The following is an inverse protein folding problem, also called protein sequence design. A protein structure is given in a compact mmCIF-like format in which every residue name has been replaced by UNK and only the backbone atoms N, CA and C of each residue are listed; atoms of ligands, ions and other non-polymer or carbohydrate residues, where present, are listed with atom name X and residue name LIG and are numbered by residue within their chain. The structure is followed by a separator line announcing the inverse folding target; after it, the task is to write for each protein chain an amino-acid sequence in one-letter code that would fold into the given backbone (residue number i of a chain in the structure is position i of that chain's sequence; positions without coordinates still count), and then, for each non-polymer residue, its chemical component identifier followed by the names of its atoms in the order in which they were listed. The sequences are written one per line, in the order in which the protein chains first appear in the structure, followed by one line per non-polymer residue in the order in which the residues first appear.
data_IF_021089540237
#
_entry.id   IF_021089540237
#
_cell.length_a   1.000
_cell.length_b   1.000
_cell.length_c   1.000
_cell.angle_alpha   90.00
_cell.angle_beta   90.00
_cell.angle_gamma   90.00
#
_symmetry.space_group_name_H-M   'P 1'
#
loop_
_entity.id
_entity.type
_entity.pdbx_description
1 polymer ?
#
# COMPACT_ATOMS: atom_id res chain seq x y z
N UNK A 1 32.05 8.56 -6.20
CA UNK A 1 30.14 9.25 -6.27
C UNK A 1 30.13 10.11 -5.54
N UNK A 2 29.31 11.29 -6.30
CA UNK A 2 28.45 11.95 -5.80
C UNK A 2 27.56 11.79 -4.49
N UNK A 3 27.25 12.33 -3.38
CA UNK A 3 26.98 11.60 -2.20
C UNK A 3 25.18 11.91 -2.50
N UNK A 4 23.97 10.56 -2.33
CA UNK A 4 23.12 10.98 -2.45
C UNK A 4 22.36 11.44 -1.68
N UNK A 5 21.82 12.55 -1.82
CA UNK A 5 20.43 13.40 -0.69
C UNK A 5 19.35 12.64 -0.65
N UNK A 6 18.75 12.31 0.54
CA UNK A 6 17.46 11.80 0.82
C UNK A 6 17.26 12.36 2.06
N UNK A 7 15.09 11.92 2.21
CA UNK A 7 14.80 12.17 3.27
C UNK A 7 14.06 10.88 3.51
N UNK A 8 14.16 10.24 5.66
CA UNK A 8 13.38 9.61 5.59
C UNK A 8 11.93 9.51 6.24
N UNK A 9 10.59 9.20 5.39
CA UNK A 9 9.84 9.14 6.27
C UNK A 9 8.89 8.38 6.13
N UNK A 10 8.30 7.99 7.07
CA UNK A 10 7.06 6.60 7.32
C UNK A 10 5.29 7.10 7.01
N UNK A 11 4.90 6.09 6.92
CA UNK A 11 3.37 5.99 7.23
C UNK A 11 3.14 4.70 7.92
N UNK A 12 2.59 4.84 9.39
CA UNK A 12 2.39 3.89 10.29
C UNK A 12 3.20 2.92 10.45
N UNK A 13 4.64 3.57 10.58
CA UNK A 13 5.98 2.85 10.92
C UNK A 13 6.22 1.98 9.46
N UNK A 14 5.89 1.70 8.23
CA UNK A 14 6.32 1.45 6.66
C UNK A 14 6.76 2.40 6.54
N UNK A 15 8.10 2.37 6.68
CA UNK A 15 9.30 3.43 6.54
C UNK A 15 9.89 3.50 4.58
N UNK A 16 10.00 4.83 4.22
CA UNK A 16 10.39 4.93 2.84
C UNK A 16 11.62 5.72 2.65
N UNK A 17 12.96 6.30 2.29
CA UNK A 17 13.87 6.71 1.50
C UNK A 17 12.97 7.37 0.36
N UNK A 18 12.78 8.43 0.54
CA UNK A 18 12.36 9.35 -0.83
C UNK A 18 13.75 10.26 -0.88
N UNK A 19 13.97 10.35 -3.31
CA UNK A 19 15.05 10.51 -3.13
C UNK A 19 14.28 11.39 -4.62
N UNK A 20 14.94 12.90 -4.64
CA UNK A 20 15.15 13.04 -5.96
C UNK A 20 15.17 12.11 -7.21
N UNK A 21 15.14 12.29 -8.35
CA UNK A 21 15.60 11.86 -9.42
C UNK A 21 16.71 12.30 -9.73
N UNK A 22 17.13 13.45 -9.70
CA UNK A 22 17.80 14.49 -10.23
C UNK A 22 19.31 14.19 -9.14
N UNK A 23 19.07 13.20 -7.99
CA UNK A 23 20.67 12.99 -6.90
C UNK A 23 21.11 11.77 -7.85
N UNK A 24 20.13 11.04 -8.61
CA UNK A 24 20.45 9.62 -9.25
C UNK A 24 21.31 9.84 -10.68
N UNK A 25 21.32 10.75 -11.06
CA UNK A 25 22.30 10.87 -12.62
C UNK A 25 23.49 10.32 -12.47
N UNK A 26 24.45 9.95 -11.25
CA UNK A 26 25.78 8.69 -11.25
C UNK A 26 25.54 7.05 -11.03
N UNK A 27 23.48 7.26 -10.66
CA UNK A 27 23.74 5.72 -10.42
C UNK A 27 23.16 5.03 -11.43
N UNK A 28 24.06 3.72 -11.92
CA UNK A 28 24.40 2.58 -12.53
C UNK A 28 22.89 2.10 -12.60
N UNK A 29 22.28 1.79 -11.57
CA UNK A 29 21.45 0.91 -10.95
C UNK A 29 20.55 1.00 -9.79
N UNK A 30 19.55 1.32 -10.33
CA UNK A 30 18.22 1.85 -9.11
C UNK A 30 17.81 0.38 -8.30
N UNK A 31 17.93 -0.33 -9.12
CA UNK A 31 17.98 -2.13 -7.81
C UNK A 31 18.94 -2.07 -6.86
N UNK A 32 20.08 -2.22 -7.71
CA UNK A 32 21.56 -2.19 -6.31
C UNK A 32 21.46 -1.39 -5.25
N UNK A 33 21.17 -0.12 -5.97
CA UNK A 33 20.87 0.99 -4.56
C UNK A 33 20.37 0.80 -3.89
N UNK A 34 18.57 0.37 -4.47
CA UNK A 34 17.47 -0.22 -3.48
C UNK A 34 18.38 -0.98 -2.76
N UNK A 35 19.09 -1.94 -2.75
CA UNK A 35 19.33 -3.17 -2.34
C UNK A 35 20.20 -2.70 -0.91
N UNK A 36 21.56 -2.15 -1.53
CA UNK A 36 22.44 -1.24 -0.42
C UNK A 36 21.29 -0.49 0.20
N UNK A 37 21.00 0.68 0.49
CA UNK A 37 20.32 1.59 1.10
C UNK A 37 19.12 1.08 1.91
N UNK A 38 18.73 0.32 1.79
CA UNK A 38 17.76 -0.53 2.48
C UNK A 38 17.84 -1.20 3.74
N UNK A 39 19.27 -1.37 3.26
CA UNK A 39 19.14 -2.72 4.03
C UNK A 39 19.29 -1.76 6.03
N UNK A 40 19.22 -2.54 6.77
CA UNK A 40 18.53 -2.01 7.90
C UNK A 40 20.08 -2.28 9.03
N UNK A 41 21.05 -2.81 8.44
CA UNK A 41 22.34 -3.06 9.32
C UNK A 41 23.27 -2.12 8.97
N UNK A 42 23.43 -2.34 7.62
CA UNK A 42 24.48 -1.60 6.47
C UNK A 42 24.19 -0.60 5.95
N UNK A 43 22.98 -0.19 5.61
CA UNK A 43 22.94 0.76 5.05
C UNK A 43 21.68 2.04 5.79
N UNK A 44 20.94 3.06 5.33
CA UNK A 44 19.86 3.82 6.19
C UNK A 44 18.84 2.91 6.53
N UNK A 45 18.12 1.86 5.79
CA UNK A 45 17.32 0.83 6.31
C UNK A 45 16.09 1.39 5.99
N UNK A 46 15.46 0.86 5.20
CA UNK A 46 14.10 1.52 5.17
C UNK A 46 13.09 -0.23 4.34
N UNK A 47 11.62 -0.05 4.10
CA UNK A 47 10.86 -0.61 3.49
C UNK A 47 10.72 -0.47 1.94
N UNK A 48 11.66 0.64 1.54
CA UNK A 48 11.53 0.51 0.11
C UNK A 48 12.13 2.29 0.00
N UNK A 49 12.83 2.37 -1.42
CA UNK A 49 13.13 3.66 -1.84
C UNK A 49 11.76 4.25 -2.79
N UNK A 50 11.47 5.99 -2.96
CA UNK A 50 10.20 6.16 -3.14
C UNK A 50 11.04 7.65 -4.37
N UNK A 51 11.55 7.32 -5.37
CA UNK A 51 12.57 8.45 -6.15
C UNK A 51 10.63 8.83 -7.01
N UNK A 52 11.17 10.13 -6.98
CA UNK A 52 10.42 11.71 -7.26
C UNK A 52 11.14 11.82 -8.31
N UNK A 53 10.26 12.70 -9.83
CA UNK A 53 10.90 13.34 -10.90
C UNK A 53 9.56 14.12 -11.07
N UNK A 54 9.93 15.29 -11.12
CA UNK A 54 9.14 16.40 -11.85
C UNK A 54 8.92 15.85 -12.98
N UNK A 55 7.65 15.68 -13.73
CA UNK A 55 6.91 16.36 -15.12
C UNK A 55 6.89 17.50 -15.52
N UNK A 56 7.40 17.92 -16.50
CA UNK A 56 6.88 18.96 -17.54
C UNK A 56 5.84 18.49 -18.81
N UNK A 57 4.41 19.45 -18.86
CA UNK A 57 3.98 18.96 -19.91
C UNK A 57 3.07 18.16 -19.82
N UNK A 58 2.89 17.21 -18.73
CA UNK A 58 1.75 16.13 -18.22
C UNK A 58 0.80 16.06 -17.93
N UNK A 59 -0.06 15.13 -17.81
CA UNK A 59 -1.36 15.14 -16.96
C UNK A 59 -0.84 14.98 -15.77
N UNK A 60 -0.28 14.56 -15.26
CA UNK A 60 0.51 14.62 -13.93
C UNK A 60 1.46 15.90 -13.17
N UNK A 61 1.89 15.46 -12.14
CA UNK A 61 2.58 17.03 -11.59
C UNK A 61 4.04 16.29 -11.24
N UNK A 62 3.77 15.36 -10.61
CA UNK A 62 5.17 14.33 -10.79
C UNK A 62 5.18 12.93 -11.10
N UNK A 63 6.14 12.30 -11.28
CA UNK A 63 6.31 10.54 -10.92
C UNK A 63 6.55 10.38 -9.68
N UNK A 64 6.25 9.06 -9.71
CA UNK A 64 7.12 8.30 -8.25
C UNK A 64 7.23 7.08 -8.71
N UNK A 65 8.30 6.38 -8.28
CA UNK A 65 8.82 5.00 -8.75
C UNK A 65 9.10 4.28 -7.30
N UNK A 66 8.25 3.22 -7.00
CA UNK A 66 8.51 2.95 -5.62
C UNK A 66 9.38 1.15 -6.13
N UNK A 67 10.56 1.60 -5.59
CA UNK A 67 11.78 0.32 -5.59
C UNK A 67 11.85 -0.42 -3.87
N UNK A 68 11.44 -1.84 -4.33
CA UNK A 68 11.61 -2.72 -2.85
C UNK A 68 12.93 -2.82 -2.60
N UNK A 69 13.08 -3.26 -1.27
CA UNK A 69 14.48 -3.84 -0.84
C UNK A 69 15.17 -4.52 -1.27
N UNK A 70 14.40 -5.46 -2.47
CA UNK A 70 15.46 -6.76 -3.07
C UNK A 70 15.48 -6.07 -4.49
N UNK A 71 15.09 -4.93 -4.43
CA UNK A 71 15.46 -4.42 -5.89
C UNK A 71 14.06 -4.12 -6.87
N UNK A 72 12.97 -5.21 -6.48
CA UNK A 72 12.38 -5.09 -7.26
C UNK A 72 11.01 -3.74 -7.35
N UNK A 73 10.72 -3.42 -8.47
CA UNK A 73 9.71 -2.01 -8.86
C UNK A 73 8.31 -2.57 -8.35
N UNK A 74 7.73 -1.91 -7.51
CA UNK A 74 6.15 -2.17 -7.11
C UNK A 74 5.50 -1.18 -8.00
N UNK A 75 4.48 -1.95 -8.43
CA UNK A 75 3.34 -1.22 -9.05
C UNK A 75 2.80 -0.19 -8.84
N UNK A 76 2.78 -0.11 -7.11
CA UNK A 76 1.98 1.04 -5.83
C UNK A 76 2.46 0.28 -4.64
N UNK A 77 2.81 1.41 -4.07
CA UNK A 77 2.67 1.31 -2.28
C UNK A 77 2.25 2.50 -1.88
N UNK A 78 0.72 2.72 -1.47
CA UNK A 78 -0.20 3.38 -1.15
C UNK A 78 0.94 4.60 0.07
N UNK A 79 1.53 4.20 1.31
CA UNK A 79 2.71 4.91 2.24
C UNK A 79 4.23 5.16 1.27
N UNK A 80 4.26 4.50 0.39
CA UNK A 80 5.82 4.84 -0.15
C UNK A 80 5.25 6.18 -1.07
N UNK A 81 4.39 6.18 -1.69
CA UNK A 81 3.81 7.47 -2.74
C UNK A 81 3.11 8.36 -1.27
N UNK A 82 2.55 8.25 -0.72
CA UNK A 82 2.40 8.98 0.46
C UNK A 82 3.13 9.66 1.04
N UNK A 83 4.57 9.17 1.56
CA UNK A 83 6.15 9.50 1.70
C UNK A 83 6.66 10.51 0.74
N UNK A 84 6.32 10.37 -0.31
CA UNK A 84 6.85 10.90 -1.57
C UNK A 84 6.19 12.47 -1.38
N UNK A 85 4.74 12.25 -1.51
CA UNK A 85 4.03 13.40 -1.47
C UNK A 85 4.20 14.65 -0.51
N UNK A 86 4.85 13.53 1.23
CA UNK A 86 4.78 14.89 1.83
C UNK A 86 6.29 15.04 1.92
N UNK A 87 7.28 14.27 1.41
CA UNK A 87 8.39 14.96 1.08
C UNK A 87 8.62 16.29 -0.25
N UNK A 88 7.80 16.07 -1.10
CA UNK A 88 7.47 17.60 -1.40
C UNK A 88 6.92 18.71 -0.64
N UNK A 89 6.10 18.99 0.02
CA UNK A 89 5.21 19.97 1.27
C UNK A 89 6.64 20.24 2.11
N UNK A 90 7.48 19.19 2.42
CA UNK A 90 8.60 19.17 3.46
C UNK A 90 9.40 19.81 3.26
N UNK A 91 9.94 20.05 2.15
CA UNK A 91 10.69 20.88 1.22
C UNK A 91 10.45 22.01 0.50
N UNK A 92 9.45 21.82 0.55
CA UNK A 92 8.53 23.41 0.06
C UNK A 92 8.36 23.52 -1.03
N UNK A 93 8.84 22.37 -2.20
CA UNK A 93 8.85 22.41 -3.56
C UNK A 93 7.69 22.66 -3.78
N UNK A 94 6.56 21.92 -3.12
CA UNK A 94 4.88 21.62 -3.42
C UNK A 94 4.49 22.44 -2.45
N UNK A 95 3.69 23.35 -2.66
CA UNK A 95 2.61 23.89 -2.15
C UNK A 95 1.10 24.29 -2.05
N UNK A 96 0.59 23.48 -3.50
CA UNK A 96 -0.53 23.70 -2.94
C UNK A 96 -1.14 22.18 -2.65
N UNK A 97 -2.53 22.47 -2.22
CA UNK A 97 -2.96 20.60 -1.44
C UNK A 97 -3.33 19.54 -2.30
N UNK A 98 -3.60 19.78 -3.72
CA UNK A 98 -3.77 18.66 -4.48
C UNK A 98 -2.21 18.73 -5.22
N UNK A 99 -2.26 17.23 -5.84
CA UNK A 99 -1.34 16.92 -6.19
C UNK A 99 -1.28 15.62 -7.02
N UNK A 100 -1.05 15.67 -9.11
CA UNK A 100 -1.41 14.52 -9.58
C UNK A 100 -0.20 13.61 -9.65
N UNK A 101 0.00 11.91 -8.97
CA UNK A 101 1.54 11.58 -9.04
C UNK A 101 1.14 10.71 -9.84
N UNK A 102 1.74 10.73 -11.10
CA UNK A 102 1.91 9.84 -11.58
C UNK A 102 2.80 8.20 -11.34
N UNK A 103 1.93 6.82 -11.12
CA UNK A 103 2.38 5.69 -10.78
C UNK A 103 2.87 4.57 -11.75
N UNK A 104 3.47 3.43 -11.44
CA UNK A 104 3.28 2.21 -12.66
C UNK A 104 1.07 1.86 -12.55
N UNK A 105 0.91 1.74 -11.55
CA UNK A 105 -0.46 1.45 -11.21
C UNK A 105 -1.59 2.75 -11.76
N UNK A 106 -0.73 3.76 -12.42
CA UNK A 106 -2.00 4.76 -13.34
C UNK A 106 -1.75 6.20 -12.07
N UNK A 107 -2.16 7.33 -12.54
CA UNK A 107 -2.18 8.56 -12.01
C UNK A 107 -3.26 8.68 -10.65
N UNK A 108 -2.39 8.53 -9.32
CA UNK A 108 -2.97 9.25 -7.93
C UNK A 108 -3.46 10.40 -7.32
N UNK A 109 -4.25 11.05 -6.80
CA UNK A 109 -4.78 12.02 -6.67
C UNK A 109 -4.38 12.34 -5.30
N UNK A 110 -3.23 13.21 -4.80
CA UNK A 110 -3.49 13.50 -3.57
C UNK A 110 -3.97 14.70 -2.98
N UNK A 111 -4.48 15.03 -1.68
CA UNK A 111 -5.22 16.14 -1.49
C UNK A 111 -4.39 16.17 0.15
N UNK A 112 -3.47 17.24 0.34
CA UNK A 112 -3.14 17.57 1.48
C UNK A 112 -4.17 17.66 3.03
N UNK A 113 -4.91 17.07 3.47
CA UNK A 113 -5.76 17.70 4.56
C UNK A 113 -5.46 18.49 6.04
N UNK A 114 -4.15 17.60 6.23
CA UNK A 114 -3.90 18.66 7.80
C UNK A 114 -2.35 18.48 7.34
N UNK A 115 -1.86 19.95 8.52
CA UNK A 115 -0.04 19.86 8.66
C UNK A 115 -0.89 19.90 10.23
N UNK A 116 0.19 18.64 11.04
CA UNK A 116 -0.19 18.70 12.31
C UNK A 116 1.31 19.95 12.63
N UNK A 117 2.16 19.35 12.33
CA UNK A 117 3.62 20.13 12.34
C UNK A 117 4.42 20.17 11.06
N UNK A 118 5.58 20.67 11.18
CA UNK A 118 6.46 20.72 9.92
C UNK A 118 6.94 18.92 9.99
N UNK A 119 6.86 18.71 9.16
CA UNK A 119 7.24 17.15 8.48
C UNK A 119 6.07 15.60 8.66
N UNK A 120 4.67 16.64 9.44
CA UNK A 120 3.88 15.51 9.91
C UNK A 120 2.37 16.00 9.17
N UNK A 121 1.93 14.81 8.21
CA UNK A 121 1.05 16.06 7.46
C UNK A 121 -0.22 14.75 7.14
N UNK A 122 -1.18 14.94 6.91
CA UNK A 122 -2.27 13.88 6.80
C UNK A 122 -2.73 14.46 5.14
N UNK A 123 -3.00 13.33 4.45
CA UNK A 123 -3.37 13.03 3.17
C UNK A 123 -4.41 12.34 2.58
N UNK A 124 -5.43 12.77 1.79
CA UNK A 124 -6.37 11.91 1.29
C UNK A 124 -5.56 11.64 -0.11
N UNK A 125 -6.10 9.82 -0.64
CA UNK A 125 -5.16 9.88 -1.91
C UNK A 125 -6.52 9.24 -2.84
N UNK A 126 -6.55 9.14 -4.10
CA UNK A 126 -7.55 8.47 -4.89
C UNK A 126 -6.51 7.33 -5.28
N UNK A 127 -6.82 6.19 -5.14
CA UNK A 127 -6.21 4.86 -5.21
C UNK A 127 -6.97 4.38 -6.61
N UNK A 128 -8.09 4.38 -6.93
CA UNK A 128 -8.36 3.75 -8.36
C UNK A 128 -9.57 3.19 -7.47
N UNK A 129 -10.43 2.46 -8.66
CA UNK A 129 -11.25 1.60 -8.68
C UNK A 129 -11.12 -0.05 -7.96
N UNK A 130 -12.30 -0.45 -7.22
CA UNK A 130 -12.18 -1.66 -6.85
C UNK A 130 -12.52 -2.72 -8.12
N UNK A 131 -11.73 -3.72 -8.61
CA UNK A 131 -12.16 -4.69 -9.42
C UNK A 131 -12.42 -6.00 -8.75
N UNK A 132 -13.79 -6.78 -9.37
CA UNK A 132 -13.74 -7.85 -8.33
C UNK A 132 -13.90 -9.20 -9.02
N UNK A 133 -13.78 -9.31 -10.76
CA UNK A 133 -14.01 -10.18 -11.17
C UNK A 133 -12.93 -11.04 -11.26
N UNK A 134 -12.76 -12.46 -11.43
CA UNK A 134 -11.87 -13.56 -11.09
C UNK A 134 -10.57 -13.62 -12.01
N UNK A 135 -10.69 -12.93 -12.93
CA UNK A 135 -9.48 -12.58 -14.08
C UNK A 135 -8.80 -10.97 -13.93
N UNK A 136 -9.41 -10.18 -12.88
CA UNK A 136 -9.09 -9.27 -12.87
C UNK A 136 -8.07 -9.18 -11.33
N UNK A 137 -8.34 -10.01 -10.39
CA UNK A 137 -8.51 -10.81 -9.03
C UNK A 137 -6.58 -11.52 -9.38
N UNK A 138 -6.89 -12.01 -10.54
CA UNK A 138 -5.76 -13.59 -10.55
C UNK A 138 -6.62 -14.39 -9.50
N UNK A 139 -7.82 -14.88 -9.38
CA UNK A 139 -8.51 -16.00 -9.06
C UNK A 139 -8.05 -17.61 -9.72
N UNK A 140 -7.72 -18.59 -9.90
CA UNK A 140 -8.15 -19.39 -10.24
C UNK A 140 -9.94 -20.17 -10.53
N UNK A 141 -10.54 -20.24 -11.61
CA UNK A 141 -11.50 -20.81 -11.31
C UNK A 141 -12.47 -21.40 -12.83
N UNK A 142 -12.78 -22.55 -12.50
CA UNK A 142 -13.07 -23.19 -14.13
C UNK A 142 -13.88 -22.32 -14.79
N UNK A 143 -14.79 -21.17 -14.35
CA UNK A 143 -15.17 -20.30 -15.32
C UNK A 143 -15.14 -19.20 -14.18
N UNK A 144 -15.34 -18.17 -15.65
CA UNK A 144 -14.98 -16.03 -14.80
C UNK A 144 -16.29 -15.95 -14.22
N UNK A 145 -15.72 -15.70 -12.79
CA UNK A 145 -16.68 -15.24 -12.22
C UNK A 145 -16.90 -13.32 -11.71
N UNK A 146 -17.73 -12.87 -12.05
CA UNK A 146 -18.24 -11.22 -11.86
C UNK A 146 -17.71 -10.79 -10.16
N UNK A 147 -17.74 -11.79 -9.71
CA UNK A 147 -17.19 -11.31 -8.04
C UNK A 147 -16.71 -12.49 -7.08
N UNK A 148 -15.49 -12.72 -6.58
CA UNK A 148 -14.66 -13.65 -5.41
C UNK A 148 -15.64 -13.32 -4.64
N UNK A 149 -16.83 -13.52 -3.80
CA UNK A 149 -17.10 -13.55 -2.31
C UNK A 149 -17.66 -14.93 -1.84
N UNK A 150 -16.90 -15.18 -0.50
CA UNK A 150 -17.39 -16.43 0.68
C UNK A 150 -16.71 -17.69 -0.18
N UNK A 151 -16.44 -17.37 -1.03
CA UNK A 151 -15.43 -18.39 -1.62
C UNK A 151 -14.87 -19.69 -0.78
N UNK A 152 -14.80 -21.10 -0.55
CA UNK A 152 -14.70 -21.86 0.05
C UNK A 152 -13.17 -22.32 -0.88
N UNK A 153 -12.42 -22.12 0.05
CA UNK A 153 -11.00 -23.01 -1.15
C UNK A 153 -10.34 -24.01 0.10
N UNK A 154 -9.94 -25.10 -0.56
CA UNK A 154 -9.02 -25.79 0.84
C UNK A 154 -7.94 -25.65 1.70
N UNK A 155 -7.75 -26.00 3.05
CA UNK A 155 -6.82 -25.38 3.72
C UNK A 155 -6.31 -26.60 4.64
N UNK A 156 -5.37 -27.05 4.07
CA UNK A 156 -5.22 -28.58 5.07
C UNK A 156 -6.16 -29.58 5.11
N UNK A 157 -6.97 -29.95 6.38
CA UNK A 157 -8.36 -30.45 6.49
C UNK A 157 -9.19 -29.66 6.23
N UNK A 158 -9.48 -28.56 6.40
CA UNK A 158 -10.57 -27.76 7.12
C UNK A 158 -10.70 -26.77 5.20
N UNK A 159 -11.75 -26.08 5.24
CA UNK A 159 -11.81 -25.24 4.54
C UNK A 159 -12.25 -23.48 4.90
N UNK A 160 -11.74 -22.94 4.46
CA UNK A 160 -11.67 -21.00 4.47
C UNK A 160 -12.77 -20.74 3.11
N UNK A 161 -13.29 -19.99 3.85
CA UNK A 161 -13.69 -18.76 2.84
C UNK A 161 -12.87 -17.58 2.95
N UNK A 162 -13.22 -16.90 1.39
CA UNK A 162 -12.21 -16.34 1.17
C UNK A 162 -13.09 -15.28 0.29
N UNK A 163 -13.13 -13.56 0.60
CA UNK A 163 -13.52 -12.67 -0.27
C UNK A 163 -12.21 -12.05 -1.11
N UNK A 164 -12.47 -11.85 -2.21
CA UNK A 164 -11.06 -11.25 -2.84
C UNK A 164 -11.61 -10.07 -3.81
N UNK A 165 -10.42 -9.15 -3.74
CA UNK A 165 -10.83 -7.81 -4.64
C UNK A 165 -9.44 -7.08 -5.13
N UNK A 166 -9.68 -6.97 -6.08
CA UNK A 166 -8.28 -5.75 -6.65
C UNK A 166 -8.37 -4.44 -6.60
N UNK A 167 -7.49 -4.08 -5.87
CA UNK A 167 -7.36 -2.34 -5.59
C UNK A 167 -5.75 -2.02 -6.40
N UNK A 168 -5.55 -2.49 -7.28
CA UNK A 168 -3.95 -1.95 -7.20
C UNK A 168 -3.13 -3.13 -7.45
N UNK A 169 -3.79 -3.59 -6.17
CA UNK A 169 -3.05 -5.35 -6.04
C UNK A 169 -4.40 -6.13 -5.70
N UNK A 170 -3.70 -7.50 -5.90
CA UNK A 170 -4.97 -8.91 -5.44
C UNK A 170 -4.63 -8.73 -3.44
N UNK A 171 -5.77 -8.44 -3.46
CA UNK A 171 -6.42 -9.20 -1.81
C UNK A 171 -7.53 -9.91 -1.61
N UNK A 172 -6.79 -10.35 -0.76
CA UNK A 172 -8.06 -12.34 -0.62
C UNK A 172 -8.35 -11.78 0.79
N UNK A 173 -9.26 -11.38 1.51
CA UNK A 173 -9.63 -11.57 2.90
C UNK A 173 -11.03 -12.57 3.54
N UNK A 174 -10.04 -12.98 4.36
CA UNK A 174 -11.05 -14.33 5.07
C UNK A 174 -11.55 -12.92 6.57
N UNK A 175 -13.31 -13.23 6.81
CA UNK A 175 -13.38 -12.67 7.65
C UNK A 175 -13.58 -13.55 9.30
N UNK A 176 -13.46 -13.09 10.33
CA UNK A 176 -12.89 -14.33 11.82
C UNK A 176 -13.42 -12.99 13.06
N UNK A 177 -13.99 -14.04 13.88
CA UNK A 177 -14.40 -13.21 14.86
C UNK A 177 -13.42 -12.81 16.12
N UNK A 178 -12.01 -13.43 15.84
CA UNK A 178 -10.57 -13.07 17.04
C UNK A 178 -9.71 -13.93 16.00
N UNK A 179 -8.61 -13.42 16.58
CA UNK A 179 -7.33 -13.46 16.29
C UNK A 179 -6.32 -14.37 16.87
N UNK A 180 -6.91 -15.35 17.72
CA UNK A 180 -6.05 -16.21 18.90
C UNK A 180 -6.38 -17.56 17.93
N UNK A 181 -5.48 -17.89 16.88
CA UNK A 181 -5.39 -18.96 15.99
C UNK A 181 -3.86 -18.66 15.27
N UNK A 182 -3.17 -19.38 14.94
CA UNK A 182 -2.08 -19.44 13.80
C UNK A 182 -2.74 -18.81 12.55
N UNK A 183 -2.90 -17.22 12.51
CA UNK A 183 -3.07 -16.80 11.43
C UNK A 183 -1.75 -16.49 10.27
N UNK A 184 -0.76 -16.53 10.93
CA UNK A 184 0.67 -15.97 10.33
C UNK A 184 1.26 -17.46 9.16
N UNK A 185 1.00 -18.55 9.97
CA UNK A 185 0.79 -19.96 9.04
C UNK A 185 -0.30 -20.09 8.14
N UNK A 186 -1.38 -19.44 8.60
CA UNK A 186 -2.41 -19.48 7.48
C UNK A 186 -2.16 -18.68 6.28
N UNK A 187 -1.80 -17.25 6.78
CA UNK A 187 -1.57 -16.37 5.56
C UNK A 187 -0.59 -16.60 4.47
N UNK A 188 0.77 -17.18 5.07
CA UNK A 188 1.62 -17.76 4.64
C UNK A 188 1.31 -19.29 3.51
N UNK A 189 0.45 -19.70 4.07
CA UNK A 189 -0.05 -20.80 3.20
C UNK A 189 -1.24 -20.47 2.40
N UNK A 190 -1.63 -19.55 2.38
CA UNK A 190 -3.16 -18.77 1.55
C UNK A 190 -1.86 -18.04 0.84
N UNK A 191 -1.39 -17.20 1.16
CA UNK A 191 -0.63 -16.74 -0.22
C UNK A 191 0.28 -17.03 -1.07
N UNK A 192 0.34 -18.01 -1.20
CA UNK A 192 1.30 -19.28 -2.59
C UNK A 192 0.08 -20.43 -2.53
N UNK A 193 -1.15 -20.09 -2.25
CA UNK A 193 -2.03 -21.24 -2.45
C UNK A 193 -2.57 -21.35 -3.74
N UNK A 194 -3.11 -22.44 -4.44
CA UNK A 194 -3.28 -22.56 -5.73
C UNK A 194 -4.47 -21.56 -6.32
N UNK A 195 -5.16 -21.68 -5.58
CA UNK A 195 -6.12 -20.29 -5.72
C UNK A 195 -5.94 -19.12 -6.37
N UNK A 196 -4.48 -18.52 -6.20
CA UNK A 196 -4.01 -17.27 -6.30
C UNK A 196 -2.77 -17.48 -7.45
N UNK A 197 -2.74 -17.98 -8.65
CA UNK A 197 -1.95 -18.57 -9.35
C UNK A 197 -0.42 -17.42 -9.46
N UNK A 198 -0.96 -16.26 -9.52
CA UNK A 198 -0.12 -15.00 -9.14
C UNK A 198 0.65 -14.59 -7.69
N UNK A 199 -0.44 -15.44 -6.55
CA UNK A 199 -0.31 -15.12 -5.20
C UNK A 199 -1.11 -13.91 -5.50
N UNK A 200 -1.41 -13.47 -3.36
CA UNK A 200 -2.39 -12.21 -3.12
C UNK A 200 -1.77 -11.94 -2.11
N UNK A 201 -2.40 -10.87 -1.52
CA UNK A 201 -2.13 -10.32 -0.19
C UNK A 201 -2.89 -10.65 0.81
N UNK A 202 -2.89 -11.68 1.62
CA UNK A 202 -4.31 -12.31 2.85
C UNK A 202 -4.31 -11.39 4.06
N UNK A 203 -5.29 -10.73 3.86
CA UNK A 203 -6.19 -10.09 5.16
C UNK A 203 -7.36 -10.89 6.15
N UNK A 204 -6.82 -11.47 7.15
CA UNK A 204 -8.09 -11.64 8.40
C UNK A 204 -8.58 -10.33 8.84
N UNK A 205 -9.71 -10.36 8.32
CA UNK A 205 -10.52 -9.02 8.92
C UNK A 205 -11.34 -9.69 10.41
N UNK A 206 -11.70 -8.75 11.50
CA UNK A 206 -12.45 -8.38 12.48
C UNK A 206 -13.51 -7.03 12.30
N UNK A 207 -14.79 -7.48 11.91
CA UNK A 207 -15.87 -6.68 12.27
C UNK A 207 -15.64 -6.06 13.66
N UNK A 208 -15.88 -4.73 14.05
CA UNK A 208 -15.84 -4.44 15.01
C UNK A 208 -17.32 -3.77 15.14
N UNK A 209 -17.80 -3.05 14.38
CA UNK A 209 -18.77 -2.49 14.17
C UNK A 209 -19.17 -1.93 12.63
N UNK A 210 -20.00 -1.13 12.29
CA UNK A 210 -20.71 -0.81 11.20
C UNK A 210 -18.97 -0.29 10.33
N UNK A 211 -19.00 1.35 11.19
CA UNK A 211 -17.63 2.01 11.00
C UNK A 211 -16.13 1.38 11.18
N UNK A 212 -16.04 0.34 11.71
CA UNK A 212 -14.97 0.05 12.15
C UNK A 212 -14.42 -1.31 12.35
N UNK A 213 -12.99 -1.52 11.41
CA UNK A 213 -12.81 -2.85 11.06
C UNK A 213 -11.19 -3.27 11.73
N UNK A 214 -10.71 -4.33 12.35
CA UNK A 214 -9.22 -4.46 12.77
C UNK A 214 -8.78 -5.71 11.67
N UNK A 215 -7.61 -5.30 11.24
CA UNK A 215 -6.69 -6.29 10.62
C UNK A 215 -5.43 -7.24 11.49
N UNK A 216 -5.31 -7.89 10.64
CA UNK A 216 -3.81 -8.55 10.16
C UNK A 216 -3.34 -9.27 9.16
N UNK A 217 -2.16 -8.79 8.41
CA UNK A 217 -2.36 -8.66 7.15
C UNK A 217 -0.92 -9.55 7.38
N UNK A 218 -0.89 -10.43 5.88
CA UNK A 218 0.24 -11.14 5.20
C UNK A 218 0.19 -10.58 3.91
N UNK A 219 1.42 -9.91 3.34
CA UNK A 219 1.95 -9.40 2.16
C UNK A 219 2.09 -10.37 1.35
N UNK A 220 2.43 -10.32 0.33
CA UNK A 220 2.59 -10.87 -1.20
C UNK A 220 4.30 -11.20 -1.10
N UNK A 221 5.06 -11.53 -0.68
CA UNK A 221 6.55 -11.63 -0.98
C UNK A 221 6.90 -10.75 0.50
N UNK A 222 6.35 -10.31 1.26
CA UNK A 222 6.61 -9.78 2.30
C UNK A 222 6.71 -10.24 3.35
N UNK A 223 5.48 -11.21 3.65
CA UNK A 223 5.09 -11.24 4.91
C UNK A 223 4.00 -10.82 6.09
N UNK A 224 4.43 -11.03 7.37
CA UNK A 224 3.50 -10.19 8.14
C UNK A 224 4.13 -8.40 7.82
N UNK A 225 3.05 -7.64 7.77
CA UNK A 225 3.18 -6.48 7.83
C UNK A 225 2.63 -5.79 8.57
N UNK A 226 3.07 -4.41 9.28
CA UNK A 226 2.47 -3.60 10.30
C UNK A 226 1.09 -2.95 9.69
N UNK A 227 1.34 -2.30 8.58
CA UNK A 227 0.22 -1.41 7.86
C UNK A 227 -0.05 -1.51 6.34
N UNK A 228 -0.82 -1.82 5.62
CA UNK A 228 -0.89 -2.10 4.07
C UNK A 228 -1.70 -0.87 3.36
N UNK A 229 -1.44 0.17 2.55
CA UNK A 229 -2.70 0.80 2.09
C UNK A 229 -3.89 0.20 1.38
N UNK A 230 -3.10 -0.83 0.45
CA UNK A 230 -4.34 -1.79 -0.19
C UNK A 230 -4.44 -2.56 0.21
N UNK A 231 -4.21 -3.52 1.63
CA UNK A 231 -5.19 -4.31 2.07
C UNK A 231 -5.95 -3.88 3.34
N UNK A 232 -5.81 -2.59 3.62
CA UNK A 232 -6.59 -1.87 4.21
C UNK A 232 -7.97 -1.58 3.54
N UNK A 233 -7.90 -0.62 2.04
CA UNK A 233 -8.66 -0.65 0.74
C UNK A 233 -9.51 -1.93 0.78
N UNK A 234 -8.32 -2.59 0.37
CA UNK A 234 -9.42 -4.37 -0.08
C UNK A 234 -10.37 -4.77 1.15
N UNK A 235 -9.67 -5.18 2.71
CA UNK A 235 -10.61 -5.02 3.20
C UNK A 235 -11.89 -4.20 3.46
N UNK A 236 -11.65 -2.91 3.55
CA UNK A 236 -13.02 -2.07 3.77
C UNK A 236 -13.73 -2.24 2.84
N UNK A 237 -13.53 -2.18 1.56
CA UNK A 237 -14.42 -2.67 0.17
C UNK A 237 -15.15 -3.76 0.70
N UNK A 238 -14.59 -5.13 0.54
CA UNK A 238 -15.35 -6.49 0.82
C UNK A 238 -16.17 -6.38 1.67
N UNK A 239 -15.85 -5.38 3.23
CA UNK A 239 -16.31 -5.29 4.47
C UNK A 239 -17.61 -4.68 4.09
N UNK A 240 -17.78 -3.62 3.31
CA UNK A 240 -19.17 -2.87 3.01
C UNK A 240 -19.73 -3.46 1.47
N UNK A 241 -19.53 -4.42 0.35
CA UNK A 241 -19.66 -5.32 -0.17
C UNK A 241 -20.46 -6.14 0.07
N UNK A 242 -20.46 -6.49 0.78
CA UNK A 242 -20.72 -7.95 1.67
C UNK A 242 -21.67 -7.50 3.14
N UNK A 243 -21.78 -6.77 3.13
CA UNK A 243 -22.78 -5.42 4.13
C UNK A 243 -22.47 -5.82 5.46
N UNK A 244 -21.41 -5.92 5.51
CA UNK A 244 -20.82 -6.08 7.11
C UNK A 244 -20.34 -4.63 8.04
N UNK A 245 -20.19 -3.59 7.00
CA UNK A 245 -19.72 -2.39 7.26
C UNK A 245 -20.64 -0.99 6.48
N UNK A 246 -20.52 0.08 6.34
CA UNK A 246 -20.62 1.32 5.84
C UNK A 246 -19.37 1.52 5.03
N UNK A 247 -19.33 2.04 3.87
CA UNK A 247 -18.48 2.50 3.06
C UNK A 247 -17.47 3.26 3.15
N UNK A 248 -17.45 3.42 4.00
CA UNK A 248 -16.66 4.57 5.06
C UNK A 248 -16.34 3.70 6.14
N UNK A 249 -14.88 3.86 6.60
CA UNK A 249 -14.72 2.86 7.43
C UNK A 249 -12.96 3.06 8.14
N UNK A 250 -12.74 3.30 9.74
CA UNK A 250 -11.61 2.92 9.80
C UNK A 250 -11.06 2.04 9.91
N UNK A 251 -9.95 1.42 9.60
CA UNK A 251 -8.99 0.58 9.43
C UNK A 251 -8.39 0.62 10.64
N UNK A 252 -8.77 -0.43 11.55
CA UNK A 252 -7.62 -0.70 12.59
C UNK A 252 -6.30 -1.85 12.07
N UNK A 253 -5.11 -1.71 12.08
CA UNK A 253 -3.84 -2.12 11.99
C UNK A 253 -2.64 -2.43 13.00
N UNK A 254 -1.59 -3.11 13.20
CA UNK A 254 -1.18 -3.26 14.30
C UNK A 254 -0.28 -1.58 14.41
N UNK A 255 0.56 -1.22 13.33
CA UNK A 255 0.82 0.56 13.01
C UNK A 255 -0.18 1.05 12.68
N UNK A 256 -1.10 1.40 13.42
CA UNK A 256 -2.20 2.29 13.18
C UNK A 256 -3.39 2.22 12.63
N UNK A 257 -4.33 3.38 12.33
CA UNK A 257 -5.43 3.55 11.94
C UNK A 257 -5.17 4.28 10.73
N UNK A 258 -6.16 3.98 9.43
CA UNK A 258 -6.71 4.18 7.94
C UNK A 258 -7.80 4.74 8.10
N UNK A 259 -8.35 5.78 7.34
CA UNK A 259 -9.56 5.66 6.78
C UNK A 259 -9.67 5.30 5.41
N UNK A 260 -10.96 4.48 5.09
CA UNK A 260 -11.12 3.89 4.13
C UNK A 260 -12.41 4.64 3.52
N UNK A 261 -12.18 5.27 2.61
CA UNK A 261 -13.41 6.00 1.89
C UNK A 261 -14.24 5.08 0.49
N UNK A 262 -15.16 4.29 0.53
CA UNK A 262 -15.53 4.08 -0.86
C UNK A 262 -16.43 4.81 -1.46
N UNK A 263 -16.18 5.72 -2.52
CA UNK A 263 -17.26 6.73 -2.66
C UNK A 263 -18.40 5.91 -3.45
N UNK A 264 -19.65 6.51 -3.28
CA UNK A 264 -20.62 6.19 -4.22
C UNK A 264 -20.94 6.74 -5.46
N UNK A 265 -20.53 7.87 -5.25
CA UNK A 265 -20.84 8.60 -6.60
C UNK A 265 -20.11 8.11 -8.09
N UNK A 266 -19.01 7.05 -7.99
CA UNK A 266 -18.34 6.90 -8.78
C UNK A 266 -17.30 5.46 -8.84
N UNK A 267 -17.55 4.99 -7.40
CA UNK A 267 -16.95 3.89 -6.66
C UNK A 267 -15.34 4.04 -6.65
N UNK A 268 -14.45 5.22 -6.64
CA UNK A 268 -13.37 5.68 -6.06
C UNK A 268 -12.99 5.28 -4.72
N UNK A 269 -12.01 4.88 -4.82
CA UNK A 269 -11.45 4.29 -3.36
C UNK A 269 -10.45 5.18 -2.87
N UNK A 270 -10.83 6.29 -1.69
CA UNK A 270 -10.30 7.30 -0.98
C UNK A 270 -9.58 6.77 -0.06
N UNK A 271 -8.76 6.67 0.34
CA UNK A 271 -7.36 6.43 1.45
C UNK A 271 -7.27 7.65 1.97
N UNK A 272 -6.85 7.81 3.56
CA UNK A 272 -6.76 8.50 4.44
C UNK A 272 -5.52 8.26 5.51
N UNK A 273 -4.39 8.63 5.21
CA UNK A 273 -3.79 8.35 6.17
C UNK A 273 -2.00 9.58 6.05
N UNK A 274 -1.91 9.36 7.34
CA UNK A 274 -0.81 10.59 7.90
C UNK A 274 0.48 9.67 7.43
N UNK A 275 1.94 10.83 6.79
CA UNK A 275 3.07 10.22 6.54
C UNK A 275 4.01 11.68 7.65
N UNK A 276 4.75 11.07 8.50
CA UNK A 276 5.67 11.26 8.99
C UNK A 276 7.46 11.05 9.03
N UNK A 277 7.98 12.71 8.52
CA UNK A 277 9.52 12.59 8.30
C UNK A 277 10.19 11.92 10.05
N UNK A 278 10.82 11.16 9.52
CA UNK A 278 11.96 10.57 10.28
C UNK A 278 13.46 11.60 10.39
N UNK A 279 14.14 11.27 9.23
CA UNK A 279 15.40 12.59 9.11
C UNK A 279 15.58 12.63 7.72
N UNK A 280 16.65 13.57 7.07
CA UNK A 280 17.30 13.83 6.36
C UNK A 280 19.04 13.23 6.25
N UNK A 281 19.40 13.00 4.80
CA UNK A 281 20.78 12.99 5.35
C UNK A 281 21.45 12.73 3.49
N UNK A 282 22.72 12.23 4.00
CA UNK A 282 23.23 11.82 2.50
C UNK A 282 23.92 10.93 2.53
N UNK A 283 23.43 9.84 1.29
CA UNK A 283 24.25 8.82 0.86
C UNK A 283 25.50 8.45 0.42
N UNK A 284 26.74 8.07 0.80
CA UNK A 284 27.62 7.96 -0.27
C UNK A 284 28.61 6.30 -0.21
N UNK A 285 27.43 5.43 -0.52
CA UNK A 285 27.22 4.03 -0.77
C UNK A 285 28.01 2.96 0.21
#
# INVERSE_FOLDING_TARGET
MTAIKFCKFHGFGNDYIVIDNSALAEVASLPELAQAICNRHTGIGADGIAVLEKLDHDDADYSCEIVNPDGSIAGFSGNGTRCAVAYLHYKKIWTFQGLRLRTRSGIKNYTLLETIADGHYWFEAEIGKPKFASDEIPVAVEHRLESVIDRAIPSGDTWIKISAVNVGNPVACTFVNEFDFDWRGLGKALESHEAFPERANIVFVKVLDAENIELRIWERGAGETSASGTCASGAAVLSALTGKTERTVSVHSPGGVTEVHWRDSDDEILLTGRADHAFCGEWQG
#
